data_IF_773539320063
#
_entry.id   IF_773539320063
#
_cell.length_a   1.000
_cell.length_b   1.000
_cell.length_c   1.000
_cell.angle_alpha   90.00
_cell.angle_beta   90.00
_cell.angle_gamma   90.00
#
_symmetry.space_group_name_H-M   'P 1'
#
loop_
_entity.id
_entity.type
_entity.pdbx_description
1 polymer ?
#
# COMPACT_ATOMS: atom_id res chain seq x y z
N UNK A 1 -31.39 -56.92 -8.29
CA UNK A 1 -31.95 -56.27 -7.38
C UNK A 1 -32.49 -55.79 -6.79
N UNK A 2 -33.72 -55.59 -5.71
CA UNK A 2 -35.11 -54.98 -5.99
C UNK A 2 -34.84 -54.35 -4.54
N UNK A 3 -34.77 -53.19 -4.55
CA UNK A 3 -35.48 -52.17 -3.97
C UNK A 3 -36.75 -51.58 -4.60
N UNK A 4 -37.75 -52.23 -4.99
CA UNK A 4 -39.09 -51.64 -5.32
C UNK A 4 -39.46 -51.10 -3.98
N UNK A 5 -40.30 -50.14 -4.39
CA UNK A 5 -41.73 -49.50 -3.93
C UNK A 5 -41.16 -49.24 -2.03
N UNK A 6 -41.17 -47.70 -1.71
CA UNK A 6 -41.75 -47.63 -1.00
C UNK A 6 -42.42 -45.65 -1.53
N UNK A 7 -43.51 -45.54 -2.19
CA UNK A 7 -44.90 -44.76 -2.27
C UNK A 7 -43.69 -43.13 -2.63
N UNK A 8 -44.36 -43.11 -3.73
CA UNK A 8 -45.58 -42.90 -4.32
C UNK A 8 -46.31 -41.93 -3.35
N UNK A 9 -46.75 -40.45 -3.39
CA UNK A 9 -48.32 -40.07 -3.21
C UNK A 9 -48.63 -39.03 -2.42
N UNK A 10 -48.09 -37.98 -3.01
CA UNK A 10 -49.06 -36.61 -2.98
C UNK A 10 -48.74 -35.74 -3.94
N UNK A 11 -49.22 -35.21 -5.00
CA UNK A 11 -49.11 -33.96 -5.70
C UNK A 11 -50.40 -33.19 -4.71
N UNK A 12 -50.28 -31.95 -5.19
CA UNK A 12 -51.05 -30.69 -4.66
C UNK A 12 -51.31 -30.42 -3.05
N UNK A 13 -50.57 -29.42 -2.38
CA UNK A 13 -51.60 -28.36 -2.55
C UNK A 13 -50.76 -26.83 -2.72
N UNK A 14 -51.06 -27.00 -3.68
CA UNK A 14 -51.16 -24.74 -4.01
C UNK A 14 -52.09 -24.42 -2.91
N UNK A 15 -52.02 -23.79 -1.94
CA UNK A 15 -52.71 -23.17 -1.33
C UNK A 15 -51.55 -22.81 0.01
N UNK A 16 -51.22 -21.18 0.03
CA UNK A 16 -51.37 -20.55 1.17
C UNK A 16 -50.11 -19.44 0.59
N UNK A 17 -51.18 -18.53 -0.45
CA UNK A 17 -50.68 -17.29 -0.37
C UNK A 17 -51.77 -16.83 0.58
N UNK A 18 -50.90 -16.04 1.65
CA UNK A 18 -51.61 -14.65 1.90
C UNK A 18 -51.92 -14.96 3.80
N UNK A 19 -51.28 -15.21 4.73
CA UNK A 19 -50.99 -14.46 5.74
C UNK A 19 -49.97 -13.58 5.92
N UNK A 20 -50.89 -12.18 6.14
CA UNK A 20 -50.32 -10.98 6.57
C UNK A 20 -50.06 -10.99 7.90
N UNK A 21 -48.44 -11.35 8.30
CA UNK A 21 -48.66 -11.13 9.35
C UNK A 21 -47.48 -10.11 8.95
N UNK A 22 -48.14 -9.09 9.03
CA UNK A 22 -47.32 -7.10 9.49
C UNK A 22 -46.11 -7.49 9.29
N UNK A 23 -45.28 -6.58 8.39
CA UNK A 23 -45.31 -5.35 8.56
C UNK A 23 -45.14 -4.72 10.06
N UNK A 24 -44.33 -5.06 10.93
CA UNK A 24 -43.98 -4.33 12.01
C UNK A 24 -42.34 -4.51 12.82
N UNK A 25 -41.48 -4.48 11.63
CA UNK A 25 -40.21 -3.71 12.42
C UNK A 25 -39.17 -2.55 11.77
N UNK A 26 -40.78 -1.81 12.13
CA UNK A 26 -40.31 -0.63 12.43
C UNK A 26 -40.21 0.05 14.18
N UNK A 27 -38.72 0.54 14.48
CA UNK A 27 -38.73 1.36 15.77
C UNK A 27 -38.35 -0.27 16.38
N UNK A 28 -36.43 -0.02 15.94
CA UNK A 28 -35.43 0.17 16.73
C UNK A 28 -34.24 0.96 16.52
N UNK A 29 -34.29 1.93 16.97
CA UNK A 29 -32.90 3.01 16.26
C UNK A 29 -31.84 2.30 17.13
N UNK A 30 -31.51 1.01 16.45
CA UNK A 30 -30.00 0.30 16.80
C UNK A 30 -28.99 1.56 16.23
N UNK A 31 -28.38 2.36 16.50
CA UNK A 31 -27.38 2.95 16.29
C UNK A 31 -26.07 2.20 16.28
N UNK A 32 -26.25 1.31 15.43
CA UNK A 32 -25.46 0.11 15.28
C UNK A 32 -24.22 1.00 15.04
N UNK A 33 -23.51 0.99 16.27
CA UNK A 33 -21.83 1.73 16.45
C UNK A 33 -21.12 0.73 15.67
N UNK A 34 -21.31 0.82 13.95
CA UNK A 34 -20.74 -0.05 12.97
C UNK A 34 -19.69 0.55 12.75
N UNK A 35 -18.43 -0.24 13.02
CA UNK A 35 -17.15 0.14 12.71
C UNK A 35 -17.19 -0.22 10.61
N UNK A 36 -16.94 0.39 9.90
CA UNK A 36 -16.71 0.59 8.28
C UNK A 36 -15.72 -0.53 8.74
N UNK A 37 -15.56 -1.57 8.02
CA UNK A 37 -14.23 -2.73 8.00
C UNK A 37 -13.43 -2.79 6.51
N UNK A 38 -14.23 -1.74 5.72
CA UNK A 38 -13.41 -1.61 4.15
C UNK A 38 -12.28 -1.35 4.24
N UNK A 39 -11.83 -2.27 3.45
CA UNK A 39 -10.45 -2.40 3.35
C UNK A 39 -9.37 -0.86 2.08
N UNK A 40 -9.24 0.06 3.34
CA UNK A 40 -8.30 0.72 2.53
C UNK A 40 -7.34 0.19 1.76
N UNK A 41 -6.81 1.24 0.25
CA UNK A 41 -6.11 0.66 -0.59
C UNK A 41 -4.51 1.25 0.20
N UNK A 42 -3.89 0.49 -0.26
CA UNK A 42 -2.33 1.18 0.39
C UNK A 42 -1.40 2.47 -0.09
N UNK A 43 -1.62 3.28 0.64
CA UNK A 43 -0.92 4.79 0.23
C UNK A 43 0.53 5.04 -0.72
N UNK A 44 0.28 4.01 -1.76
CA UNK A 44 1.46 4.21 -2.26
C UNK A 44 1.11 4.56 -4.21
N UNK A 45 1.61 5.10 -4.86
CA UNK A 45 1.53 5.68 -6.21
C UNK A 45 2.72 5.73 -6.86
N UNK A 46 2.62 5.18 -7.98
CA UNK A 46 3.93 5.15 -8.77
C UNK A 46 3.76 6.37 -9.76
N UNK A 47 4.98 6.68 -9.57
CA UNK A 47 5.29 7.82 -10.26
C UNK A 47 5.69 7.50 -12.14
N UNK A 48 6.11 8.70 -12.62
CA UNK A 48 5.90 8.82 -13.89
C UNK A 48 7.46 8.04 -14.50
N UNK A 49 8.36 7.51 -13.88
CA UNK A 49 9.63 7.41 -13.72
C UNK A 49 9.42 5.35 -13.24
N UNK A 50 8.69 5.49 -12.49
CA UNK A 50 8.01 3.94 -11.82
C UNK A 50 8.42 3.66 -10.64
N UNK A 51 8.62 4.79 -10.02
CA UNK A 51 9.17 5.02 -8.28
C UNK A 51 8.27 4.93 -7.76
N UNK A 52 7.93 4.12 -6.79
CA UNK A 52 6.97 3.91 -5.74
C UNK A 52 6.91 5.29 -4.79
N UNK A 53 6.03 5.86 -4.36
CA UNK A 53 5.82 7.13 -3.14
C UNK A 53 4.82 6.59 -2.84
N UNK A 54 4.88 7.52 -1.37
CA UNK A 54 3.83 7.61 -0.22
C UNK A 54 2.78 8.44 -1.18
N UNK A 55 1.50 8.17 -1.19
CA UNK A 55 0.37 9.12 -1.89
C UNK A 55 0.46 10.36 -1.09
N UNK A 56 0.12 11.14 -2.12
CA UNK A 56 -0.27 12.97 -1.60
C UNK A 56 2.20 13.48 -1.58
N UNK A 57 2.15 12.78 -1.66
CA UNK A 57 3.91 12.87 -0.79
C UNK A 57 5.39 13.04 -2.20
N UNK A 58 5.90 13.18 -1.98
CA UNK A 58 7.25 13.01 -2.30
C UNK A 58 8.62 12.18 -1.98
N UNK A 59 8.16 11.38 -0.97
CA UNK A 59 8.78 10.68 -0.18
C UNK A 59 8.66 9.44 -0.55
N UNK A 60 9.63 8.69 -1.47
CA UNK A 60 9.80 7.15 -2.10
C UNK A 60 9.66 5.88 -1.14
N UNK A 61 9.00 5.39 -1.37
CA UNK A 61 9.03 3.77 -0.78
C UNK A 61 10.28 3.61 -0.15
N UNK A 62 11.54 3.60 -1.19
CA UNK A 62 12.92 3.37 -0.68
C UNK A 62 12.98 4.25 0.42
N UNK A 63 12.88 5.13 0.80
CA UNK A 63 13.49 6.15 1.98
C UNK A 63 13.12 5.76 3.12
N UNK A 64 11.81 5.67 2.82
CA UNK A 64 10.99 4.76 4.21
C UNK A 64 11.46 3.53 5.14
N UNK A 65 11.36 2.83 3.61
CA UNK A 65 12.31 1.13 3.84
C UNK A 65 13.51 1.06 4.84
N UNK A 66 14.17 2.21 3.82
CA UNK A 66 15.88 2.47 4.10
C UNK A 66 15.75 2.86 5.35
N UNK A 67 15.26 3.93 6.17
CA UNK A 67 15.17 4.16 7.66
C UNK A 67 14.82 2.96 8.18
N UNK A 68 13.40 2.30 8.10
CA UNK A 68 13.03 1.31 8.71
C UNK A 68 13.62 0.47 8.77
N UNK A 69 14.89 -0.16 7.52
CA UNK A 69 15.78 -1.35 7.74
C UNK A 69 16.81 -1.20 8.85
N UNK A 70 17.32 0.51 8.83
CA UNK A 70 18.39 0.68 9.76
C UNK A 70 17.78 0.82 11.40
N UNK A 71 16.61 0.27 12.07
CA UNK A 71 15.84 0.33 12.68
C UNK A 71 15.46 1.14 13.43
N UNK A 72 15.15 2.55 13.03
CA UNK A 72 14.02 3.53 13.14
C UNK A 72 12.89 3.08 13.01
N UNK A 73 11.88 3.39 14.30
CA UNK A 73 10.50 2.99 14.39
C UNK A 73 9.75 3.44 13.42
N UNK A 74 8.55 3.29 13.30
CA UNK A 74 7.47 4.37 12.24
C UNK A 74 7.54 5.40 12.85
N UNK A 75 7.10 5.77 14.40
CA UNK A 75 7.16 7.57 14.18
C UNK A 75 8.82 7.90 14.51
N UNK A 76 9.61 7.26 14.51
CA UNK A 76 10.87 8.26 14.55
C UNK A 76 10.87 8.04 12.48
N UNK A 77 10.63 7.88 12.13
CA UNK A 77 10.25 7.96 10.57
C UNK A 77 9.07 8.94 10.02
N UNK A 78 8.60 9.08 11.18
CA UNK A 78 7.46 10.16 10.88
C UNK A 78 8.03 11.24 11.52
N UNK A 79 9.07 11.20 11.92
CA UNK A 79 9.52 12.17 12.97
C UNK A 79 10.55 12.83 11.42
N UNK A 80 10.62 12.01 10.83
CA UNK A 80 12.13 12.11 9.98
C UNK A 80 11.45 13.22 8.73
N UNK A 81 10.06 12.41 8.62
CA UNK A 81 9.42 13.04 6.91
C UNK A 81 7.74 13.72 7.60
N UNK A 82 8.05 14.68 7.89
CA UNK A 82 6.68 15.59 8.39
C UNK A 82 5.69 15.24 7.59
N UNK A 83 5.46 15.75 6.62
CA UNK A 83 4.65 15.12 5.44
C UNK A 83 3.82 14.12 5.10
N UNK A 84 4.13 13.05 5.83
CA UNK A 84 3.64 11.53 6.38
C UNK A 84 2.87 11.65 7.42
N UNK A 85 1.34 11.03 6.78
CA UNK A 85 0.74 10.90 8.18
C UNK A 85 1.23 9.13 8.88
N UNK A 86 0.88 9.32 10.29
CA UNK A 86 1.67 8.00 10.82
C UNK A 86 1.26 6.65 10.70
N UNK A 87 -0.56 7.14 10.09
CA UNK A 87 -1.23 5.76 9.19
C UNK A 87 -0.72 5.38 8.49
N UNK A 88 -0.24 5.90 7.44
CA UNK A 88 0.06 5.43 6.13
C UNK A 88 1.16 4.65 6.32
N UNK A 89 2.44 5.27 7.41
CA UNK A 89 3.64 4.74 7.35
C UNK A 89 3.50 3.07 8.00
N UNK A 90 2.25 2.83 8.83
CA UNK A 90 1.87 1.66 9.53
C UNK A 90 1.80 0.58 8.13
N UNK A 91 1.12 1.18 7.73
CA UNK A 91 0.14 0.65 6.67
C UNK A 91 1.09 0.56 5.59
N UNK A 92 1.90 0.94 5.09
CA UNK A 92 3.40 0.86 4.00
C UNK A 92 4.11 -0.29 4.79
N UNK A 93 4.64 0.28 6.18
CA UNK A 93 5.30 -1.22 6.51
C UNK A 93 4.71 -2.51 7.00
N UNK A 94 2.90 -2.48 7.43
CA UNK A 94 2.83 -3.72 7.93
C UNK A 94 2.88 -4.63 6.03
N UNK A 95 2.63 -3.73 5.19
CA UNK A 95 2.73 -4.18 3.74
C UNK A 95 3.90 -4.64 3.43
N UNK A 96 5.01 -3.90 3.96
CA UNK A 96 6.37 -4.32 2.79
C UNK A 96 6.78 -5.74 4.43
N UNK A 97 6.68 -5.63 5.66
CA UNK A 97 6.44 -7.05 5.97
C UNK A 97 5.73 -8.39 5.96
N UNK A 98 4.71 -8.54 5.42
CA UNK A 98 4.00 -9.31 4.35
C UNK A 98 4.57 -9.69 3.12
N UNK A 99 5.34 -8.72 2.75
CA UNK A 99 5.56 -9.18 1.48
C UNK A 99 6.78 -8.73 1.13
N UNK A 100 8.00 -9.05 1.88
CA UNK A 100 9.51 -8.70 2.17
C UNK A 100 10.34 -9.07 1.14
N UNK A 101 10.05 -10.03 0.72
CA UNK A 101 10.65 -10.48 -0.68
C UNK A 101 10.63 -10.51 -1.57
N UNK A 102 9.10 -9.90 -2.10
CA UNK A 102 8.77 -9.18 -3.65
C UNK A 102 9.64 -7.69 -3.38
N UNK A 103 9.57 -7.19 -2.20
CA UNK A 103 9.76 -5.81 -1.85
C UNK A 103 11.22 -5.02 -1.68
N UNK A 104 11.81 -6.36 -1.54
CA UNK A 104 13.20 -6.33 -1.37
C UNK A 104 13.88 -6.86 -2.67
N UNK A 105 13.11 -7.59 -3.36
CA UNK A 105 13.63 -7.70 -5.09
C UNK A 105 13.55 -6.13 -5.66
N UNK A 106 12.41 -5.83 -5.66
CA UNK A 106 12.33 -4.48 -6.43
C UNK A 106 13.24 -3.28 -6.18
N UNK A 107 13.63 -3.30 -4.15
CA UNK A 107 14.44 -2.21 -4.33
C UNK A 107 16.13 -2.60 -4.59
N UNK A 108 16.09 -4.11 -4.71
CA UNK A 108 17.88 -4.43 -5.25
C UNK A 108 18.08 -4.04 -6.83
N UNK A 109 16.77 -4.01 -7.93
CA UNK A 109 16.70 -3.71 -8.73
C UNK A 109 16.85 -2.03 -9.17
N UNK A 110 16.04 -1.05 -8.43
CA UNK A 110 16.48 0.05 -8.27
C UNK A 110 17.41 0.55 -7.92
N UNK A 111 18.38 -0.28 -6.93
CA UNK A 111 19.63 0.23 -6.45
C UNK A 111 20.49 -0.02 -7.44
N UNK A 112 20.20 -1.57 -8.15
CA UNK A 112 21.46 -1.50 -9.52
C UNK A 112 21.07 -0.30 -10.37
N UNK A 113 19.99 0.39 -10.49
CA UNK A 113 19.70 1.15 -11.81
C UNK A 113 20.65 2.52 -10.92
N UNK A 114 20.29 2.92 -10.12
CA UNK A 114 20.62 3.77 -9.31
C UNK A 114 22.65 3.88 -9.51
N UNK A 115 22.78 3.06 -8.97
CA UNK A 115 24.45 2.32 -9.20
C UNK A 115 24.49 3.05 -10.93
N UNK A 116 24.32 2.04 -11.72
CA UNK A 116 24.56 2.53 -12.89
C UNK A 116 24.86 3.45 -13.77
N UNK A 117 23.61 4.64 -13.38
CA UNK A 117 23.66 5.64 -13.55
C UNK A 117 24.23 6.50 -13.20
N UNK A 118 24.89 6.56 -11.64
CA UNK A 118 25.60 7.09 -11.25
C UNK A 118 27.05 6.91 -11.84
N UNK A 119 27.47 5.80 -12.08
CA UNK A 119 28.24 4.95 -12.84
C UNK A 119 28.72 6.14 -13.55
N UNK A 120 27.95 5.64 -14.87
CA UNK A 120 27.64 6.87 -16.19
C UNK A 120 27.85 8.27 -15.93
N UNK A 121 26.84 8.95 -15.12
CA UNK A 121 27.27 10.58 -14.75
C UNK A 121 28.56 10.35 -14.09
N UNK A 122 29.20 9.95 -13.19
CA UNK A 122 30.63 9.97 -12.70
C UNK A 122 31.76 9.81 -13.97
N UNK A 123 31.36 8.81 -15.18
CA UNK A 123 32.46 9.00 -16.04
C UNK A 123 32.28 10.34 -17.20
N UNK A 124 31.24 10.45 -17.37
CA UNK A 124 30.93 11.84 -17.94
C UNK A 124 31.18 13.08 -17.31
N UNK A 125 31.06 13.19 -16.52
CA UNK A 125 31.48 14.16 -15.12
C UNK A 125 32.27 14.04 -13.96
N UNK A 126 33.62 13.81 -14.20
CA UNK A 126 34.62 13.39 -13.06
C UNK A 126 34.57 14.16 -11.99
N UNK A 127 34.39 13.90 -10.67
CA UNK A 127 34.17 14.52 -9.52
C UNK A 127 35.07 15.22 -9.15
N UNK A 128 36.68 14.93 -9.65
CA UNK A 128 37.80 15.68 -9.42
C UNK A 128 38.31 16.56 -10.18
N UNK A 129 38.78 17.74 -9.83
CA UNK A 129 38.86 19.37 -10.38
C UNK A 129 37.81 20.14 -10.00
N UNK A 130 36.38 19.87 -9.50
CA UNK A 130 35.36 20.46 -9.14
C UNK A 130 35.67 21.66 -7.99
N UNK A 131 36.41 21.46 -7.13
CA UNK A 131 36.81 22.61 -6.16
C UNK A 131 37.49 23.39 -7.01
N UNK A 132 38.63 22.93 -8.01
CA UNK A 132 38.88 24.00 -8.74
C UNK A 132 38.70 24.89 -9.45
N UNK A 133 37.64 23.91 -10.36
CA UNK A 133 36.70 24.49 -11.11
C UNK A 133 35.40 25.60 -10.48
N UNK A 134 34.91 25.57 -9.10
CA UNK A 134 33.78 26.40 -8.65
C UNK A 134 35.01 27.64 -7.93
N UNK A 135 36.31 27.36 -7.65
CA UNK A 135 37.27 28.51 -7.17
C UNK A 135 37.17 29.44 -8.52
N UNK A 136 37.94 28.87 -9.30
CA UNK A 136 37.81 29.56 -10.84
C UNK A 136 36.72 30.54 -11.27
N UNK A 137 35.60 29.73 -11.26
CA UNK A 137 34.28 30.86 -11.31
C UNK A 137 33.67 31.95 -10.17
N UNK A 138 34.30 31.71 -8.82
CA UNK A 138 34.22 32.77 -8.06
C UNK A 138 35.19 33.78 -8.26
N UNK A 139 36.28 33.84 -8.74
CA UNK A 139 37.17 34.61 -9.24
C UNK A 139 36.97 35.64 -10.59
N UNK A 140 36.51 34.92 -10.96
CA UNK A 140 35.84 35.80 -12.74
C UNK A 140 34.37 36.39 -12.59
N UNK A 141 33.59 36.70 -11.52
CA UNK A 141 32.74 37.26 -11.17
C UNK A 141 32.58 38.54 -10.26
#
# INVERSE_FOLDING_TARGET
>A
MNFLKYLLGRQEDKQFENIGILNNFGNQNLLKMGISLEPRPLPLAEDKTGLYRIAGTRVTLDSVLHAFKNGATTEEIALQFPPLELSDLYAVIGFYLKNKKAVDAYLSENEKAAKALQQKIQKKFPPAGIRERLLKKRQSA
#
